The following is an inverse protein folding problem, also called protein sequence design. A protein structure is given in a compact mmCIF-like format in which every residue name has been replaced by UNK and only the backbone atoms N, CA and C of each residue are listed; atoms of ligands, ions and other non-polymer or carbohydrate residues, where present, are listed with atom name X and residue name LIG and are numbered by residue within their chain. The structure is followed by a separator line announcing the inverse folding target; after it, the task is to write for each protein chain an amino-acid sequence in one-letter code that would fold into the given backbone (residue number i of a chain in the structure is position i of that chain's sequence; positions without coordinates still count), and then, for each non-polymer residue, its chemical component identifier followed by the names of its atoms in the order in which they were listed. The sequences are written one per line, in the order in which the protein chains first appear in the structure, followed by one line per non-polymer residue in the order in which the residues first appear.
data_IF_327737251233
#
_entry.id   IF_327737251233
#
_cell.length_a   1.000
_cell.length_b   1.000
_cell.length_c   1.000
_cell.angle_alpha   90.00
_cell.angle_beta   90.00
_cell.angle_gamma   90.00
#
_symmetry.space_group_name_H-M   'P 1'
#
loop_
_entity.id
_entity.type
_entity.pdbx_description
1 polymer ?
#
# COMPACT_ATOMS: atom_id res chain seq x y z
N UNK A 1 32.86 39.65 20.88
CA UNK A 1 31.94 39.69 20.82
C UNK A 1 31.88 40.88 19.45
N UNK A 2 32.55 42.13 19.29
CA UNK A 2 31.99 43.45 18.89
C UNK A 2 33.16 43.51 17.58
N UNK A 3 34.27 42.22 17.40
CA UNK A 3 35.23 42.13 16.69
C UNK A 3 34.20 40.93 15.32
N UNK A 4 33.71 40.19 15.79
CA UNK A 4 32.63 39.12 14.56
C UNK A 4 31.66 39.93 14.37
N UNK A 5 31.08 40.58 15.01
CA UNK A 5 29.48 41.36 14.16
C UNK A 5 30.13 42.53 13.31
N UNK A 6 31.62 42.75 13.80
CA UNK A 6 32.32 43.52 12.55
C UNK A 6 32.73 42.89 11.28
N UNK A 7 32.89 41.17 11.81
CA UNK A 7 33.42 40.45 10.42
C UNK A 7 32.34 40.22 9.64
N UNK A 8 31.60 39.92 10.54
CA UNK A 8 29.65 39.45 9.64
C UNK A 8 29.05 40.88 8.69
N UNK A 9 29.74 41.57 9.00
CA UNK A 9 29.19 43.08 8.22
C UNK A 9 30.32 43.14 6.96
N UNK A 10 31.91 42.39 6.80
CA UNK A 10 32.25 42.73 5.69
C UNK A 10 32.06 42.01 4.45
N UNK A 11 32.38 42.15 3.40
CA UNK A 11 31.98 41.27 2.04
C UNK A 11 32.62 40.23 2.50
N UNK A 12 33.17 39.84 2.68
CA UNK A 12 33.79 38.46 3.16
C UNK A 12 32.90 38.16 4.30
N UNK A 13 32.46 38.44 5.13
CA UNK A 13 31.26 37.64 5.67
C UNK A 13 30.15 37.58 5.17
N UNK A 14 29.66 38.76 4.14
CA UNK A 14 28.50 38.09 3.48
C UNK A 14 28.84 37.21 2.47
N UNK A 15 29.45 36.79 2.35
CA UNK A 15 30.47 35.93 0.98
C UNK A 15 30.23 34.22 1.94
N UNK A 16 30.31 34.19 3.32
CA UNK A 16 31.03 33.11 4.37
C UNK A 16 29.49 32.84 4.09
N UNK A 17 28.42 34.05 4.87
CA UNK A 17 27.09 33.32 5.12
C UNK A 17 26.40 33.08 4.35
N UNK A 18 26.74 33.26 3.41
CA UNK A 18 26.04 33.00 1.66
C UNK A 18 26.19 31.20 1.17
N UNK A 19 27.49 31.16 1.80
CA UNK A 19 28.18 29.98 1.62
C UNK A 19 26.75 28.53 2.65
N UNK A 20 27.10 29.22 3.63
CA UNK A 20 26.24 28.60 4.63
C UNK A 20 25.15 28.33 4.39
N UNK A 21 24.39 29.44 3.38
CA UNK A 21 22.67 29.58 3.65
C UNK A 21 22.84 28.47 2.75
N UNK A 22 23.41 28.28 1.63
CA UNK A 22 23.57 27.72 0.58
C UNK A 22 23.65 26.07 0.73
N UNK A 23 24.48 25.66 1.99
CA UNK A 23 24.71 24.26 2.56
C UNK A 23 23.68 24.16 3.15
N UNK A 24 23.08 24.67 3.98
CA UNK A 24 21.74 24.23 4.99
C UNK A 24 20.22 24.69 3.75
N UNK A 25 20.43 24.97 2.78
CA UNK A 25 19.40 24.98 2.09
C UNK A 25 19.34 23.58 0.90
N UNK A 26 20.90 23.12 1.37
CA UNK A 26 20.71 21.77 0.15
C UNK A 26 20.47 20.72 1.39
N UNK A 27 20.98 21.05 2.69
CA UNK A 27 20.58 19.88 3.99
C UNK A 27 19.15 20.13 3.93
N UNK A 28 18.62 20.73 3.78
CA UNK A 28 17.14 21.48 4.15
C UNK A 28 16.04 20.59 2.95
N UNK A 29 16.80 20.74 1.80
CA UNK A 29 16.37 19.89 0.39
C UNK A 29 16.70 18.84 0.27
N UNK A 30 17.44 18.24 1.42
CA UNK A 30 17.51 16.29 1.12
C UNK A 30 16.55 15.95 2.09
N UNK A 31 16.30 16.91 3.46
CA UNK A 31 15.09 16.27 4.36
C UNK A 31 13.70 16.09 3.83
N UNK A 32 13.71 18.17 3.24
CA UNK A 32 12.25 18.16 2.41
C UNK A 32 12.25 17.87 1.52
N UNK A 33 12.11 16.23 0.69
CA UNK A 33 11.72 15.80 -0.44
C UNK A 33 10.44 15.96 -0.51
N UNK A 34 9.47 17.06 -1.52
CA UNK A 34 8.75 17.39 -1.69
C UNK A 34 8.10 17.07 -3.29
N UNK A 35 7.50 15.49 -3.13
CA UNK A 35 7.24 15.31 -4.59
C UNK A 35 5.81 15.84 -5.31
N UNK A 36 6.24 16.75 -5.84
CA UNK A 36 5.07 17.32 -7.06
C UNK A 36 4.63 15.89 -8.11
N UNK A 37 3.71 15.31 -8.01
CA UNK A 37 2.75 15.19 -9.24
C UNK A 37 2.53 15.88 -10.05
N UNK A 38 3.46 16.03 -11.40
CA UNK A 38 2.80 16.81 -12.46
C UNK A 38 2.10 16.06 -13.23
N UNK A 39 1.86 14.84 -13.27
CA UNK A 39 0.77 14.02 -14.38
C UNK A 39 -0.25 14.66 -13.95
N UNK A 40 -1.05 14.36 -15.38
CA UNK A 40 -2.34 15.03 -15.36
C UNK A 40 -3.38 14.23 -14.83
N UNK A 41 -3.22 13.03 -14.46
CA UNK A 41 -3.92 11.98 -13.72
C UNK A 41 -3.44 11.82 -12.38
N UNK A 42 -2.12 12.28 -11.98
CA UNK A 42 -1.65 11.94 -10.78
C UNK A 42 -1.36 10.74 -10.21
N UNK A 43 -0.99 9.54 -11.55
CA UNK A 43 -0.70 8.55 -11.13
C UNK A 43 0.07 7.79 -10.05
N UNK A 44 1.06 9.08 -9.76
CA UNK A 44 1.64 8.61 -9.25
C UNK A 44 2.00 9.17 -7.47
N UNK A 45 0.47 9.59 -7.33
CA UNK A 45 -0.22 10.04 -6.16
C UNK A 45 -1.28 9.31 -5.69
N UNK A 46 -1.07 8.63 -4.05
CA UNK A 46 -2.06 8.34 -3.48
C UNK A 46 -3.57 8.50 -3.56
N UNK A 47 -4.73 8.32 -3.90
CA UNK A 47 -6.14 8.52 -3.63
C UNK A 47 -6.09 8.41 -2.51
N UNK A 48 -7.14 9.77 -1.87
CA UNK A 48 -7.77 9.53 -0.64
C UNK A 48 -7.95 8.30 0.28
N UNK A 49 -8.72 7.63 -0.61
CA UNK A 49 -8.71 6.61 0.30
C UNK A 49 -8.04 5.59 0.19
N UNK A 50 -6.93 5.55 -0.28
CA UNK A 50 -5.79 4.43 0.20
C UNK A 50 -5.00 5.14 1.30
N UNK A 51 -5.09 6.74 1.49
CA UNK A 51 -4.20 7.66 2.19
C UNK A 51 -5.12 7.18 3.11
N UNK A 52 -6.53 7.54 3.58
CA UNK A 52 -7.04 7.22 5.09
C UNK A 52 -7.20 5.46 5.52
N UNK A 53 -6.94 4.66 4.60
CA UNK A 53 -6.94 3.22 4.81
C UNK A 53 -6.07 3.33 5.59
N UNK A 54 -4.37 3.39 5.17
CA UNK A 54 -2.86 3.49 5.93
C UNK A 54 -2.95 4.27 6.95
N UNK A 55 -3.54 5.16 6.97
CA UNK A 55 -3.13 6.35 8.14
C UNK A 55 -3.79 6.10 9.60
N UNK A 56 -4.38 4.60 9.80
CA UNK A 56 -5.74 4.63 10.41
C UNK A 56 -5.12 2.92 10.88
N UNK A 57 -3.88 2.45 10.85
CA UNK A 57 -3.51 1.12 11.12
C UNK A 57 -3.48 1.01 12.14
N UNK A 58 -4.51 0.17 13.25
CA UNK A 58 -4.27 -0.82 14.48
C UNK A 58 -3.25 -1.72 15.02
N UNK A 59 -2.95 -2.09 13.51
CA UNK A 59 -2.11 -3.44 13.92
C UNK A 59 -0.96 -3.28 12.83
N UNK A 60 0.32 -3.48 13.05
CA UNK A 60 1.30 -3.96 11.75
C UNK A 60 0.55 -4.50 10.38
N UNK A 61 1.11 -3.52 9.40
CA UNK A 61 0.83 -4.35 8.10
C UNK A 61 2.18 -3.90 7.69
N UNK A 62 2.42 -4.71 7.19
CA UNK A 62 3.51 -5.53 5.86
C UNK A 62 3.68 -5.80 4.74
N UNK A 63 4.19 -4.63 3.69
CA UNK A 63 4.73 -5.21 2.81
C UNK A 63 5.66 -5.63 2.02
N UNK A 64 5.82 -7.02 1.92
CA UNK A 64 6.69 -8.06 1.37
C UNK A 64 6.87 -7.71 -0.35
N UNK A 65 7.85 -7.09 -0.94
CA UNK A 65 8.06 -7.52 -2.24
C UNK A 65 9.07 -8.06 -3.36
N UNK A 66 7.85 -9.36 -4.17
CA UNK A 66 9.21 -10.10 -4.74
C UNK A 66 9.48 -9.75 -6.18
N UNK A 67 10.10 -8.95 -6.89
CA UNK A 67 9.97 -8.83 -8.10
C UNK A 67 11.72 -9.15 -8.47
N UNK A 68 11.75 -9.69 -9.59
CA UNK A 68 12.85 -9.91 -10.17
C UNK A 68 13.75 -8.94 -10.45
N UNK A 69 14.96 -9.16 -10.76
CA UNK A 69 16.35 -8.37 -10.96
C UNK A 69 16.01 -8.59 -12.61
N UNK A 70 16.25 -7.11 -13.57
CA UNK A 70 16.61 -7.71 -14.75
C UNK A 70 15.35 -7.92 -15.50
N UNK A 71 14.00 -6.92 -15.26
CA UNK A 71 12.90 -7.16 -15.81
C UNK A 71 12.97 -6.20 -17.21
N UNK A 72 12.48 -7.28 -18.05
CA UNK A 72 12.38 -6.23 -19.54
C UNK A 72 11.13 -5.38 -19.63
N UNK A 73 11.31 -4.42 -20.62
CA UNK A 73 10.39 -3.65 -21.11
C UNK A 73 8.93 -4.56 -21.30
N UNK A 74 7.65 -3.83 -20.86
CA UNK A 74 7.45 -2.91 -19.89
C UNK A 74 7.52 -3.21 -18.55
N UNK A 75 8.18 -4.38 -17.79
CA UNK A 75 7.66 -4.96 -16.81
C UNK A 75 8.80 -4.24 -15.89
N UNK A 76 9.67 -3.32 -16.05
CA UNK A 76 11.10 -2.57 -15.33
C UNK A 76 10.37 -1.49 -15.24
N UNK A 77 9.04 -1.33 -15.94
CA UNK A 77 8.38 0.63 -15.23
C UNK A 77 7.35 -0.25 -14.58
N UNK A 78 6.57 -1.30 -14.22
CA UNK A 78 5.76 -2.01 -13.45
C UNK A 78 6.34 -2.41 -11.94
N UNK A 79 7.37 -2.61 -12.23
CA UNK A 79 8.35 -2.53 -11.10
C UNK A 79 8.67 -1.40 -10.39
N UNK A 80 8.88 -0.53 -10.92
CA UNK A 80 9.18 0.78 -10.65
C UNK A 80 7.67 1.25 -9.92
N UNK A 81 6.85 1.34 -10.62
CA UNK A 81 5.65 1.98 -10.07
C UNK A 81 5.19 1.39 -9.07
N UNK A 82 5.31 -0.32 -8.60
CA UNK A 82 5.29 -0.65 -7.08
C UNK A 82 5.89 0.12 -6.35
N UNK A 83 6.88 0.67 -6.22
CA UNK A 83 8.01 0.90 -5.43
C UNK A 83 7.69 2.72 -5.18
N UNK A 84 7.71 3.34 -6.51
CA UNK A 84 6.74 4.75 -6.01
C UNK A 84 5.86 4.48 -5.00
N UNK A 85 4.73 3.89 -5.51
CA UNK A 85 3.37 3.52 -5.26
C UNK A 85 3.41 3.09 -3.57
N UNK A 86 4.53 2.37 -3.08
CA UNK A 86 5.03 2.13 -1.70
C UNK A 86 5.79 3.18 -0.78
N UNK A 87 6.25 3.77 -1.86
CA UNK A 87 6.80 5.11 -1.06
C UNK A 87 5.93 6.06 -0.49
N UNK A 88 4.92 6.23 -1.64
CA UNK A 88 3.74 7.43 -1.26
C UNK A 88 2.64 6.28 -0.11
N UNK A 89 2.44 5.23 0.14
CA UNK A 89 1.66 4.74 1.19
C UNK A 89 2.56 5.03 2.33
N UNK A 90 3.88 4.81 2.62
CA UNK A 90 4.86 4.44 3.85
C UNK A 90 4.90 6.06 4.18
N UNK A 91 4.87 7.53 3.10
CA UNK A 91 4.76 8.91 3.71
C UNK A 91 3.17 9.03 4.22
N UNK A 92 2.12 8.30 3.68
CA UNK A 92 1.28 8.81 4.20
C UNK A 92 0.47 8.19 5.42
N UNK A 93 1.42 6.69 5.51
CA UNK A 93 0.65 5.96 6.56
C UNK A 93 1.22 6.50 7.97
N UNK A 94 0.38 5.29 8.94
CA UNK A 94 0.98 6.01 10.73
C UNK A 94 2.32 4.89 10.40
N UNK A 95 2.79 4.76 11.74
CA UNK A 95 4.39 3.70 12.11
C UNK A 95 3.84 2.30 11.90
N UNK A 96 2.93 1.84 11.83
CA UNK A 96 2.80 0.71 11.77
C UNK A 96 2.29 0.19 10.74
N UNK A 97 3.09 0.84 9.64
CA UNK A 97 3.53 0.76 7.61
C UNK A 97 4.52 0.36 7.62
N UNK A 98 5.06 -0.93 7.07
CA UNK A 98 6.18 -0.96 6.45
C UNK A 98 6.27 -1.89 5.08
N UNK A 99 7.21 -1.87 4.00
CA UNK A 99 7.37 -2.26 3.08
C UNK A 99 8.90 -2.92 2.84
N UNK A 100 9.17 -4.15 2.43
CA UNK A 100 10.70 -4.36 2.22
C UNK A 100 10.82 -5.14 0.52
N UNK A 101 11.50 -4.69 0.04
CA UNK A 101 12.10 -5.01 -1.02
C UNK A 101 13.21 -6.74 -0.91
N UNK A 102 12.62 -7.91 -1.64
CA UNK A 102 14.09 -9.11 -1.71
C UNK A 102 14.10 -8.89 -3.01
N UNK A 103 15.52 -9.52 -2.59
CA UNK A 103 16.48 -9.29 -4.02
C UNK A 103 16.06 -10.91 -4.35
N UNK A 104 15.74 -10.87 -5.48
CA UNK A 104 15.33 -11.91 -6.10
C UNK A 104 16.19 -13.09 -6.82
N UNK A 105 17.49 -12.80 -6.65
CA UNK A 105 19.23 -13.18 -7.26
C UNK A 105 18.90 -14.17 -6.38
N UNK A 106 19.02 -13.70 -4.87
CA UNK A 106 18.66 -14.99 -4.29
C UNK A 106 18.18 -15.99 -3.26
N UNK A 107 18.73 -16.91 -4.02
CA UNK A 107 17.70 -18.40 -3.31
C UNK A 107 17.18 -18.20 -2.39
N UNK A 108 17.63 -18.22 -1.26
CA UNK A 108 17.09 -17.80 -0.13
C UNK A 108 15.72 -17.03 0.01
N UNK A 109 15.50 -15.63 -1.12
CA UNK A 109 14.27 -14.98 -0.89
C UNK A 109 13.52 -15.37 -1.75
N UNK A 110 13.72 -16.06 -3.02
CA UNK A 110 13.08 -17.09 -3.64
C UNK A 110 12.54 -18.00 -3.06
N UNK A 111 12.73 -18.75 -2.11
CA UNK A 111 11.94 -19.93 -1.08
C UNK A 111 11.26 -18.92 -0.07
N UNK A 112 11.68 -17.59 0.22
CA UNK A 112 10.78 -17.28 1.20
C UNK A 112 9.50 -16.68 0.21
N UNK A 113 9.59 -16.42 -0.85
CA UNK A 113 8.21 -15.99 -1.88
C UNK A 113 7.39 -17.43 -2.11
N UNK A 114 8.09 -18.52 -2.40
CA UNK A 114 7.67 -19.81 -2.70
C UNK A 114 6.77 -20.27 -1.05
N UNK A 115 7.35 -19.65 -0.10
CA UNK A 115 6.91 -20.28 1.13
C UNK A 115 5.44 -19.13 1.02
N UNK A 116 5.52 -17.78 0.90
CA UNK A 116 4.30 -17.04 0.78
C UNK A 116 3.39 -17.92 -0.44
N UNK A 117 3.26 -18.78 -1.10
CA UNK A 117 2.51 -19.13 -2.56
C UNK A 117 2.42 -18.12 -3.49
N UNK A 118 3.86 -17.51 -3.51
CA UNK A 118 3.91 -16.61 -4.86
C UNK A 118 4.26 -17.39 -6.15
N UNK A 119 3.34 -17.19 -7.09
CA UNK A 119 4.00 -17.67 -8.66
C UNK A 119 4.44 -17.33 -9.30
N UNK A 120 5.69 -17.68 -9.96
CA UNK A 120 6.59 -17.10 -11.01
C UNK A 120 5.20 -16.24 -12.19
N UNK A 121 5.22 -15.37 -12.88
CA UNK A 121 4.56 -14.92 -13.82
C UNK A 121 5.53 -15.19 -15.23
N UNK A 122 4.64 -15.70 -16.23
CA UNK A 122 5.54 -15.98 -17.46
C UNK A 122 5.43 -14.56 -17.90
N UNK A 123 6.44 -13.91 -18.69
CA UNK A 123 6.94 -12.41 -19.21
C UNK A 123 7.25 -12.97 -20.29
N UNK A 124 6.97 -11.76 -21.67
CA UNK A 124 7.40 -11.70 -22.85
C UNK A 124 9.34 -10.91 -22.71
N UNK A 125 10.22 -11.92 -23.55
CA UNK A 125 11.31 -10.93 -23.58
C UNK A 125 11.81 -10.54 -25.01
N UNK A 126 12.06 -9.79 -25.66
CA UNK A 126 12.41 -9.33 -26.77
C UNK A 126 14.15 -9.34 -26.86
N UNK A 127 14.63 -10.54 -27.31
CA UNK A 127 16.27 -10.09 -27.69
C UNK A 127 16.38 -10.44 -28.73
N UNK A 128 17.71 -9.65 -29.85
CA UNK A 128 17.98 -9.59 -31.26
C UNK A 128 16.96 -10.07 -31.84
N UNK A 129 15.57 -9.47 -31.82
CA UNK A 129 14.65 -9.47 -32.69
C UNK A 129 13.63 -10.86 -32.54
N UNK A 130 13.62 -11.77 -31.59
CA UNK A 130 13.14 -12.72 -31.22
C UNK A 130 12.33 -12.49 -29.68
N UNK A 131 11.44 -12.84 -30.24
CA UNK A 131 10.48 -12.86 -28.66
C UNK A 131 10.46 -14.13 -27.88
N UNK A 132 10.89 -14.45 -27.00
CA UNK A 132 11.30 -15.37 -26.14
C UNK A 132 10.17 -15.11 -24.68
N UNK A 133 10.26 -15.65 -23.63
CA UNK A 133 9.31 -16.32 -22.34
C UNK A 133 9.92 -16.06 -21.59
N UNK A 134 10.24 -16.11 -20.73
CA UNK A 134 10.78 -15.87 -19.26
C UNK A 134 9.88 -16.22 -17.88
N UNK A 135 10.23 -16.74 -16.99
CA UNK A 135 9.63 -16.82 -15.78
C UNK A 135 10.52 -15.58 -14.73
N UNK A 136 9.21 -14.76 -14.34
CA UNK A 136 9.75 -14.09 -12.81
C UNK A 136 9.06 -14.05 -11.70
N UNK A 137 9.40 -13.53 -10.98
CA UNK A 137 8.44 -12.91 -9.90
C UNK A 137 8.52 -11.75 -9.95
N UNK A 138 6.94 -11.36 -9.56
CA UNK A 138 6.42 -10.09 -10.26
C UNK A 138 5.25 -10.05 -9.20
N UNK A 139 5.64 -10.00 -7.85
CA UNK A 139 4.23 -10.39 -6.59
C UNK A 139 4.38 -9.63 -5.49
N UNK A 140 3.41 -9.45 -4.37
CA UNK A 140 3.77 -8.93 -3.20
C UNK A 140 3.33 -10.13 -2.47
N UNK A 141 3.39 -10.36 -0.74
CA UNK A 141 3.05 -10.69 -0.05
C UNK A 141 2.49 -9.46 1.26
N UNK A 142 0.96 -9.62 1.39
CA UNK A 142 0.62 -8.41 2.52
C UNK A 142 0.88 -8.91 3.91
N UNK A 143 0.78 -8.81 4.41
CA UNK A 143 0.32 -9.38 6.37
C UNK A 143 -0.24 -8.47 7.03
N UNK A 144 -1.12 -8.36 7.85
CA UNK A 144 -1.86 -7.51 8.87
C UNK A 144 -2.53 -8.61 10.01
N UNK A 145 -1.75 -8.01 10.75
CA UNK A 145 -2.35 -9.37 11.91
C UNK A 145 -2.12 -10.74 11.78
N UNK A 146 -2.91 -11.83 12.20
CA UNK A 146 -2.11 -12.98 11.73
C UNK A 146 -2.95 -12.91 10.20
N UNK A 147 -3.56 -12.35 9.38
CA UNK A 147 -3.91 -12.34 7.88
C UNK A 147 -2.90 -12.38 6.93
N UNK A 148 -2.45 -13.17 5.90
CA UNK A 148 -1.99 -12.76 4.95
C UNK A 148 -2.37 -12.39 3.38
N UNK A 149 -2.46 -11.92 2.42
CA UNK A 149 -2.90 -12.06 1.41
C UNK A 149 -1.84 -11.53 0.56
N UNK A 150 -2.30 -12.43 -0.75
CA UNK A 150 -1.28 -12.11 -1.63
C UNK A 150 -1.34 -11.63 -2.77
N UNK A 151 -0.32 -10.84 -3.80
CA UNK A 151 -0.28 -10.45 -4.86
C UNK A 151 0.32 -11.11 -6.19
N UNK A 152 0.36 -11.52 -6.73
CA UNK A 152 0.89 -12.25 -7.51
C UNK A 152 0.79 -12.11 -9.04
N UNK A 153 1.67 -12.16 -10.35
CA UNK A 153 1.39 -11.86 -11.69
C UNK A 153 1.12 -10.36 -11.84
N UNK A 154 1.73 -9.24 -10.92
CA UNK A 154 2.10 -7.95 -11.36
C UNK A 154 2.44 -7.70 -12.17
N UNK A 155 2.30 -7.67 -13.60
CA UNK A 155 2.74 -7.54 -15.09
C UNK A 155 2.30 -6.02 -15.88
N UNK A 156 1.63 -4.99 -14.78
CA UNK A 156 1.04 -3.95 -15.16
C UNK A 156 0.51 -3.16 -14.26
N UNK A 157 0.91 -2.38 -14.38
CA UNK A 157 0.30 -0.84 -13.18
C UNK A 157 -0.56 -0.61 -12.94
N UNK A 158 -1.55 -1.06 -14.29
CA UNK A 158 -2.97 -0.50 -14.18
C UNK A 158 -3.81 -1.39 -13.38
N UNK A 159 -4.80 -0.15 -12.55
CA UNK A 159 -5.48 -0.28 -11.21
C UNK A 159 -4.63 -1.26 -9.91
N UNK A 160 -3.79 -1.06 -9.95
CA UNK A 160 -2.16 -1.82 -8.79
C UNK A 160 -2.77 -0.84 -7.68
N UNK A 161 -2.51 0.64 -7.36
CA UNK A 161 -2.98 1.01 -6.20
C UNK A 161 -4.32 0.65 -5.53
N UNK A 162 -5.49 0.48 -6.39
CA UNK A 162 -6.94 0.23 -6.16
C UNK A 162 -7.02 -1.12 -5.46
N UNK A 163 -6.24 -2.33 -6.02
CA UNK A 163 -6.35 -3.33 -5.91
C UNK A 163 -5.73 -3.93 -4.62
N UNK A 164 -4.40 -3.15 -4.28
CA UNK A 164 -3.79 -2.99 -3.17
C UNK A 164 -4.41 -2.29 -1.87
N UNK A 165 -4.76 -1.28 -1.97
CA UNK A 165 -6.18 -0.76 -1.12
C UNK A 165 -7.06 -1.72 -0.73
N UNK A 166 -7.79 -2.35 -1.81
CA UNK A 166 -8.89 -2.90 -1.36
C UNK A 166 -8.49 -4.23 -0.61
N UNK A 167 -7.25 -5.24 -0.75
CA UNK A 167 -7.13 -5.90 -0.29
C UNK A 167 -6.60 -5.64 1.27
N UNK A 168 -5.69 -4.43 1.18
CA UNK A 168 -5.41 -3.96 2.65
C UNK A 168 -6.93 -3.38 3.26
N UNK A 169 -7.90 -2.75 2.73
CA UNK A 169 -9.17 -2.55 3.42
C UNK A 169 -9.83 -3.97 4.36
N UNK A 170 -9.76 -5.23 3.19
CA UNK A 170 -10.52 -5.97 3.84
C UNK A 170 -10.25 -7.21 4.96
N UNK A 171 -8.23 -6.99 4.73
CA UNK A 171 -7.68 -7.42 5.36
C UNK A 171 -8.25 -6.83 6.78
N UNK A 172 -8.01 -5.80 7.19
CA UNK A 172 -8.57 -4.78 8.25
C UNK A 172 -9.71 -5.09 8.55
N UNK A 173 -10.95 -4.60 7.94
CA UNK A 173 -12.39 -4.94 8.35
C UNK A 173 -12.29 -6.76 8.81
N UNK A 174 -12.03 -7.40 8.01
CA UNK A 174 -11.66 -9.07 8.75
C UNK A 174 -10.92 -9.13 9.95
N UNK A 175 -10.06 -8.47 10.36
CA UNK A 175 -9.04 -8.15 11.52
C UNK A 175 -9.88 -7.63 12.77
N UNK A 176 -10.42 -6.66 12.38
CA UNK A 176 -11.63 -5.54 13.04
C UNK A 176 -12.82 -6.63 13.38
N UNK A 177 -13.40 -6.99 12.60
CA UNK A 177 -14.93 -8.06 12.87
C UNK A 177 -14.08 -9.17 13.81
N UNK A 178 -13.15 -10.20 13.81
CA UNK A 178 -12.61 -10.93 14.28
C UNK A 178 -12.31 -10.70 15.74
N UNK A 179 -11.74 -9.05 16.05
CA UNK A 179 -11.48 -8.54 17.66
C UNK A 179 -12.66 -8.19 18.23
N UNK A 180 -13.79 -7.93 17.25
CA UNK A 180 -15.07 -7.62 17.83
C UNK A 180 -15.77 -8.60 18.38
N UNK A 181 -15.96 -9.94 17.84
CA UNK A 181 -16.19 -11.22 18.17
C UNK A 181 -15.51 -11.51 19.84
N UNK A 182 -14.09 -11.72 19.80
CA UNK A 182 -13.60 -11.75 20.92
C UNK A 182 -14.20 -11.03 21.87
N UNK A 183 -14.26 -10.17 22.02
CA UNK A 183 -14.81 -9.08 22.67
C UNK A 183 -16.46 -9.10 22.61
N UNK A 184 -17.25 -10.20 22.33
CA UNK A 184 -18.68 -9.91 22.30
C UNK A 184 -19.09 -8.62 21.81
N UNK A 185 -18.61 -7.75 21.27
CA UNK A 185 -18.72 -6.59 20.97
C UNK A 185 -19.49 -6.09 19.62
N UNK A 186 -19.73 -7.14 18.57
CA UNK A 186 -20.19 -7.49 17.30
C UNK A 186 -21.30 -6.39 17.34
N UNK A 187 -21.76 -5.30 16.42
CA UNK A 187 -22.88 -4.68 16.01
C UNK A 187 -22.72 -4.57 14.59
N UNK A 188 -24.32 -5.24 14.28
CA UNK A 188 -24.41 -5.26 13.15
C UNK A 188 -25.87 -3.89 12.34
N UNK A 189 -25.17 -2.97 11.78
CA UNK A 189 -26.46 -1.89 11.12
C UNK A 189 -26.44 -2.39 9.76
N UNK A 190 -28.05 -2.96 9.54
CA UNK A 190 -28.96 -3.01 8.19
C UNK A 190 -29.37 -1.48 7.90
N UNK A 191 -29.64 -1.52 6.61
CA UNK A 191 -29.41 -0.16 6.07
C UNK A 191 -30.97 -0.63 4.84
N UNK A 192 -32.11 -0.29 5.76
CA UNK A 192 -33.21 -0.67 4.98
C UNK A 192 -33.78 0.74 4.31
N UNK A 193 -34.39 0.68 2.43
CA UNK A 193 -35.55 1.70 2.22
C UNK A 193 -36.46 1.04 2.86
N UNK A 194 -37.64 2.33 3.09
CA UNK A 194 -38.87 2.36 2.70
C UNK A 194 -39.82 1.43 1.54
N UNK A 195 -38.97 2.16 0.24
CA UNK A 195 -39.22 1.21 -1.24
C UNK A 195 -39.35 0.09 -1.37
N UNK A 196 -38.40 -0.96 -0.79
CA UNK A 196 -38.46 -2.16 -0.80
C UNK A 196 -39.39 -3.08 -0.56
N UNK A 197 -40.28 -2.58 0.37
CA UNK A 197 -41.96 -3.12 0.33
C UNK A 197 -42.79 -2.99 -1.01
N UNK A 198 -42.24 -2.31 -1.77
CA UNK A 198 -42.94 -2.07 -3.35
C UNK A 198 -42.15 -3.20 -4.04
N UNK A 199 -41.42 -3.77 -4.03
CA UNK A 199 -40.78 -4.49 -4.70
C UNK A 199 -41.31 -6.10 -4.96
N UNK A 200 -41.90 -6.62 -5.28
CA UNK A 200 -42.24 -8.04 -5.24
C UNK A 200 -41.53 -8.67 -5.78
N UNK A 201 -40.50 -9.43 -4.33
CA UNK A 201 -39.33 -10.06 -4.83
C UNK A 201 -39.55 -11.24 -3.65
N UNK A 202 -39.79 -12.11 -4.03
CA UNK A 202 -39.76 -13.52 -3.20
C UNK A 202 -38.75 -12.97 -2.08
N UNK A 203 -39.22 -13.52 -0.62
CA UNK A 203 -38.29 -13.19 0.33
C UNK A 203 -37.72 -11.78 0.84
N UNK A 204 -37.54 -10.67 0.19
CA UNK A 204 -37.21 -9.21 -0.08
C UNK A 204 -38.11 -8.98 1.22
N UNK A 205 -39.22 -9.24 1.65
CA UNK A 205 -40.11 -8.72 3.26
C UNK A 205 -39.58 -9.45 4.40
N UNK A 206 -38.90 -10.88 3.88
CA UNK A 206 -38.32 -11.57 5.11
C UNK A 206 -36.96 -11.18 5.57
N UNK A 207 -36.29 -10.46 4.76
CA UNK A 207 -34.85 -10.26 4.63
C UNK A 207 -34.42 -9.52 5.84
N UNK A 208 -35.15 -8.79 6.56
CA UNK A 208 -35.01 -8.26 7.55
C UNK A 208 -34.39 -9.24 8.87
N UNK A 209 -35.33 -10.16 8.65
CA UNK A 209 -35.80 -11.03 10.26
C UNK A 209 -34.79 -12.52 9.59
N UNK A 210 -34.39 -12.86 8.80
CA UNK A 210 -33.71 -13.99 8.34
C UNK A 210 -32.29 -13.08 8.31
N UNK A 211 -31.65 -11.83 8.66
CA UNK A 211 -30.84 -11.29 9.07
C UNK A 211 -30.47 -10.83 9.77
N UNK A 212 -31.35 -10.74 10.70
CA UNK A 212 -31.22 -10.44 12.21
C UNK A 212 -31.50 -11.80 12.91
N UNK A 213 -32.05 -13.34 12.54
CA UNK A 213 -31.61 -14.15 13.11
C UNK A 213 -30.20 -14.97 12.82
N UNK A 214 -29.63 -14.68 11.86
CA UNK A 214 -28.58 -15.44 11.46
C UNK A 214 -27.44 -14.84 11.75
N UNK A 215 -27.79 -13.29 12.56
CA UNK A 215 -26.93 -12.64 13.30
C UNK A 215 -26.95 -13.33 14.48
N UNK A 216 -28.59 -13.20 15.13
CA UNK A 216 -28.32 -13.60 16.87
C UNK A 216 -27.77 -14.92 16.87
N UNK A 217 -27.79 -15.70 15.87
CA UNK A 217 -26.88 -17.49 15.76
C UNK A 217 -25.77 -17.12 16.02
N UNK A 218 -24.98 -16.20 15.32
CA UNK A 218 -23.95 -16.45 15.73
C UNK A 218 -23.27 -15.85 16.42
N UNK A 219 -23.70 -14.87 17.14
CA UNK A 219 -23.50 -13.98 18.60
C UNK A 219 -23.71 -15.23 19.91
N UNK A 220 -24.98 -15.83 19.77
CA UNK A 220 -25.38 -16.96 20.81
C UNK A 220 -23.96 -17.75 20.81
N UNK A 221 -23.53 -18.06 19.42
CA UNK A 221 -22.55 -19.56 19.44
C UNK A 221 -21.10 -19.18 19.72
N UNK A 222 -21.08 -17.37 20.29
CA UNK A 222 -19.68 -17.01 20.94
C UNK A 222 -19.65 -16.16 22.08
N UNK A 223 -20.91 -16.53 22.85
CA UNK A 223 -20.96 -16.18 24.59
C UNK A 223 -20.56 -17.32 25.23
#
# INVERSE_FOLDING_TARGET
MKNFIKWIKSPSGDFALFIVLLILANIAGQKAFVRFDMTAQKSYSLSKASKDVVKNLTEPLSVNVFFSGNLPAPYNGTAQYVQDILVEYKGSANKNFSYKFFDMNKAENQRIADGYGLRQAQIQEIKNNEVGFKQAYMGLAISYGDSIEIMDSITSSDGFEYKLTSKISKMISTTDILAGLDNGALTMTLYETEDLKNFRIGGLSEAESIVREAFDSVNKKNM
#
